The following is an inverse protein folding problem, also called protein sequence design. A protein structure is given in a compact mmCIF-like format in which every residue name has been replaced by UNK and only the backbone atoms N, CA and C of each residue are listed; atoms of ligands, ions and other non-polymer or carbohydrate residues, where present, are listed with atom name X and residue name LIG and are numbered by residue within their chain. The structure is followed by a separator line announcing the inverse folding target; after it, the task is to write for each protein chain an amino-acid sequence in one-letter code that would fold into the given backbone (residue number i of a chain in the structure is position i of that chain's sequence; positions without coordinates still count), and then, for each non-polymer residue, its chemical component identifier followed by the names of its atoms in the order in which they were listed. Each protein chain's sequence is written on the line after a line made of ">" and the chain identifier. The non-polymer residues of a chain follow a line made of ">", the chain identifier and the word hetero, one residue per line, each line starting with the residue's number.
data_IF_631112600887
#
_entry.id   IF_631112600887
#
_cell.length_a   1.000
_cell.length_b   1.000
_cell.length_c   1.000
_cell.angle_alpha   90.00
_cell.angle_beta   90.00
_cell.angle_gamma   90.00
#
_symmetry.space_group_name_H-M   'P 1'
#
loop_
_entity.id
_entity.type
_entity.pdbx_description
1 polymer ?
#
# COMPACT_ATOMS: atom_id res chain seq x y z
N UNK A 1 6.99 -17.33 -11.63
CA UNK A 1 5.81 -17.38 -12.54
C UNK A 1 5.75 -18.95 -12.76
N UNK A 2 4.31 -19.22 -12.58
CA UNK A 2 3.30 -19.97 -11.92
C UNK A 2 3.59 -21.36 -13.53
N UNK A 3 3.93 -22.37 -13.25
CA UNK A 3 4.06 -23.95 -14.29
C UNK A 3 3.36 -23.48 -15.69
N UNK A 4 1.64 -23.47 -15.39
CA UNK A 4 0.80 -23.45 -16.31
C UNK A 4 0.91 -21.79 -17.35
N UNK A 5 1.71 -21.00 -17.28
CA UNK A 5 1.67 -19.61 -18.11
C UNK A 5 3.25 -19.63 -18.72
N UNK A 6 4.18 -20.87 -18.17
CA UNK A 6 5.51 -21.31 -18.84
C UNK A 6 4.73 -22.20 -20.45
N UNK A 7 4.08 -23.08 -19.82
CA UNK A 7 3.06 -23.95 -20.86
C UNK A 7 2.61 -23.73 -22.05
N UNK A 8 1.65 -22.33 -21.21
CA UNK A 8 1.03 -21.46 -22.42
C UNK A 8 2.16 -20.98 -23.10
N UNK A 9 2.81 -20.24 -22.76
CA UNK A 9 3.68 -19.45 -23.30
C UNK A 9 4.27 -20.35 -24.79
N UNK A 10 4.96 -21.93 -23.99
CA UNK A 10 5.78 -22.75 -25.37
C UNK A 10 4.71 -23.00 -26.27
N UNK A 11 2.73 -22.87 -25.98
CA UNK A 11 2.42 -23.51 -27.09
C UNK A 11 2.06 -22.18 -27.91
N UNK A 12 2.32 -21.17 -27.41
CA UNK A 12 1.71 -19.69 -28.25
C UNK A 12 3.27 -19.38 -29.24
N UNK A 13 4.44 -19.29 -28.30
CA UNK A 13 4.87 -19.03 -28.64
C UNK A 13 6.45 -19.81 -29.98
N UNK A 14 6.20 -21.25 -29.73
CA UNK A 14 7.26 -21.88 -29.98
C UNK A 14 8.29 -21.96 -29.15
N UNK A 15 9.68 -21.61 -29.72
CA UNK A 15 11.11 -21.41 -29.77
C UNK A 15 11.42 -19.70 -28.81
N UNK A 16 11.55 -20.13 -27.62
CA UNK A 16 11.43 -18.51 -27.06
C UNK A 16 12.76 -18.19 -25.97
N UNK A 17 13.54 -17.64 -26.14
CA UNK A 17 14.87 -17.50 -24.93
C UNK A 17 13.86 -16.84 -23.70
N UNK A 18 14.30 -17.74 -22.48
CA UNK A 18 13.66 -16.88 -21.20
C UNK A 18 14.19 -16.37 -20.20
N UNK A 19 14.37 -14.60 -20.69
CA UNK A 19 15.23 -13.97 -19.97
C UNK A 19 14.70 -14.00 -17.94
N UNK A 20 15.26 -14.44 -17.46
CA UNK A 20 14.71 -14.04 -15.72
C UNK A 20 15.45 -13.22 -15.17
N UNK A 21 15.21 -12.37 -15.04
CA UNK A 21 15.88 -11.05 -13.99
C UNK A 21 15.11 -11.21 -12.85
N UNK A 22 16.35 -11.84 -12.27
CA UNK A 22 15.93 -11.80 -10.46
C UNK A 22 15.91 -10.14 -9.77
N UNK A 23 14.73 -10.08 -9.45
CA UNK A 23 14.63 -9.18 -8.74
C UNK A 23 15.75 -9.10 -7.16
N UNK A 24 16.70 -8.02 -7.15
CA UNK A 24 17.24 -7.75 -6.23
C UNK A 24 16.16 -7.78 -4.98
N UNK A 25 16.64 -8.37 -4.15
CA UNK A 25 15.66 -8.05 -2.83
C UNK A 25 16.19 -6.97 -2.23
N UNK A 26 17.19 -6.09 -2.50
CA UNK A 26 18.00 -5.24 -2.26
C UNK A 26 16.46 -3.50 -1.66
N UNK A 27 15.08 -4.06 -2.08
CA UNK A 27 14.53 -3.02 -1.70
C UNK A 27 13.83 -3.51 -0.09
N UNK A 28 13.59 -4.91 0.37
CA UNK A 28 13.04 -4.58 1.61
C UNK A 28 14.16 -4.57 2.40
N UNK A 29 15.51 -4.65 2.40
CA UNK A 29 16.54 -4.48 3.89
C UNK A 29 16.60 -3.06 4.04
N UNK A 30 16.26 -1.81 2.99
CA UNK A 30 16.31 -0.82 2.98
C UNK A 30 15.24 0.08 3.67
N UNK A 31 14.22 -0.79 4.16
CA UNK A 31 12.81 -0.30 4.72
C UNK A 31 12.62 -0.48 6.21
N UNK A 32 13.05 0.60 6.94
CA UNK A 32 12.32 0.53 8.32
C UNK A 32 11.07 -0.10 8.65
N UNK A 33 10.48 -1.33 9.22
CA UNK A 33 9.80 -2.07 9.30
C UNK A 33 9.31 -2.46 10.96
N UNK A 34 8.08 -2.29 11.64
CA UNK A 34 7.60 -2.01 12.67
C UNK A 34 6.58 -2.95 12.64
N UNK A 35 5.97 -3.96 13.68
CA UNK A 35 4.69 -4.75 13.72
C UNK A 35 3.64 -3.99 15.26
N UNK A 36 2.42 -3.61 15.11
CA UNK A 36 1.79 -3.06 16.17
C UNK A 36 1.03 -4.79 16.54
N UNK A 37 1.25 -5.25 17.67
CA UNK A 37 0.09 -6.07 17.96
C UNK A 37 -1.21 -4.88 18.52
N UNK A 38 -2.14 -5.18 18.11
CA UNK A 38 -3.44 -4.52 18.55
C UNK A 38 -4.98 -5.25 17.85
N UNK A 39 -5.56 -5.11 18.87
CA UNK A 39 -6.77 -6.26 18.87
C UNK A 39 -7.57 -4.60 17.50
N UNK A 40 -8.95 -5.79 16.92
CA UNK A 40 -9.66 -5.27 16.07
C UNK A 40 -10.10 -3.66 16.25
N UNK A 41 -11.05 -3.99 17.01
CA UNK A 41 -11.57 -2.95 17.49
C UNK A 41 -10.73 -1.55 17.69
N UNK A 42 -8.97 -1.45 17.74
CA UNK A 42 -8.41 -0.50 18.55
C UNK A 42 -7.69 -0.17 16.97
N UNK A 43 -7.70 -0.61 15.98
CA UNK A 43 -6.72 -0.59 15.11
C UNK A 43 -7.19 0.88 13.97
N UNK A 44 -8.60 0.96 14.33
CA UNK A 44 -8.48 2.54 13.73
C UNK A 44 -8.02 3.89 14.52
N UNK A 45 -8.02 3.80 16.16
CA UNK A 45 -7.64 4.52 16.73
C UNK A 45 -5.81 4.47 16.93
N UNK A 46 -5.24 3.49 16.45
CA UNK A 46 -3.75 3.10 16.08
C UNK A 46 -3.43 3.79 15.08
N UNK A 47 -4.32 3.76 13.74
CA UNK A 47 -3.95 4.73 12.80
C UNK A 47 -3.86 5.77 13.40
N UNK A 48 -5.33 6.35 13.65
CA UNK A 48 -5.23 7.84 13.60
C UNK A 48 -4.34 8.28 14.50
N UNK A 49 -3.88 7.66 15.45
CA UNK A 49 -2.57 8.06 15.96
C UNK A 49 -1.24 7.76 15.43
N UNK A 50 -0.78 7.25 14.84
CA UNK A 50 0.29 7.24 13.65
C UNK A 50 0.40 8.46 13.03
N UNK A 51 -1.02 8.71 12.18
CA UNK A 51 -0.92 9.54 11.07
C UNK A 51 -0.70 10.91 11.66
N UNK A 52 -1.30 11.29 12.87
CA UNK A 52 -1.16 12.63 14.26
C UNK A 52 0.06 12.56 14.60
N UNK A 53 0.92 11.42 14.96
CA UNK A 53 2.50 11.44 15.19
C UNK A 53 3.54 11.85 14.07
N UNK A 54 2.88 11.52 12.82
CA UNK A 54 3.57 12.09 11.50
C UNK A 54 2.81 13.11 10.47
N UNK A 55 2.78 14.58 10.67
CA UNK A 55 1.40 15.37 10.65
C UNK A 55 2.04 16.04 9.22
N UNK A 56 3.47 15.35 8.62
CA UNK A 56 4.27 15.86 7.81
C UNK A 56 4.41 14.79 6.39
N UNK A 57 3.93 13.50 6.70
CA UNK A 57 4.26 12.33 5.84
C UNK A 57 2.57 12.31 5.31
N UNK A 58 3.48 11.55 3.62
CA UNK A 58 2.26 11.36 2.96
C UNK A 58 2.47 10.09 2.91
N UNK A 59 1.03 9.28 3.18
CA UNK A 59 0.70 7.86 3.48
C UNK A 59 -0.17 7.31 2.78
N UNK A 60 0.41 5.94 2.43
CA UNK A 60 -1.01 4.89 1.65
C UNK A 60 -0.90 3.85 3.21
N UNK A 61 -2.17 3.63 2.85
CA UNK A 61 -2.67 2.44 3.72
C UNK A 61 -3.21 1.49 3.59
N UNK A 62 -2.82 0.39 3.46
CA UNK A 62 -3.41 -0.58 2.76
C UNK A 62 -4.40 -1.42 3.57
N UNK A 63 -5.33 -1.09 2.90
CA UNK A 63 -6.73 -2.68 3.02
C UNK A 63 -7.10 -3.51 2.35
N UNK A 64 -7.47 -4.69 3.04
CA UNK A 64 -7.62 -6.07 2.36
C UNK A 64 -8.92 -5.80 1.36
N UNK A 65 -9.74 -5.16 1.51
CA UNK A 65 -11.24 -5.06 0.91
C UNK A 65 -11.58 -3.45 0.84
N UNK A 66 -12.56 -3.60 -0.54
CA UNK A 66 -12.79 -1.84 -0.85
C UNK A 66 -13.80 -1.25 0.32
N UNK A 67 -14.86 -2.54 1.19
CA UNK A 67 -15.49 -2.25 2.29
C UNK A 67 -14.47 -1.79 3.33
N UNK A 68 -13.75 -2.44 3.55
CA UNK A 68 -12.47 -1.70 4.35
C UNK A 68 -12.02 -0.40 4.27
N UNK A 69 -11.50 -0.20 3.14
CA UNK A 69 -10.81 1.30 2.31
C UNK A 69 -11.93 2.09 3.09
N UNK A 70 -13.21 2.36 2.71
CA UNK A 70 -14.04 2.70 2.70
C UNK A 70 -14.67 3.16 4.19
N UNK A 71 -14.53 2.18 4.46
CA UNK A 71 -14.64 2.11 6.75
C UNK A 71 -13.34 2.96 7.17
N UNK A 72 -12.57 2.81 6.76
CA UNK A 72 -11.03 3.35 6.93
C UNK A 72 -11.14 4.85 7.14
N UNK A 73 -11.41 5.26 5.57
CA UNK A 73 -11.66 6.63 5.06
C UNK A 73 -12.82 7.03 5.88
N UNK A 74 -14.06 7.41 6.08
CA UNK A 74 -14.99 6.99 6.89
C UNK A 74 -14.69 7.69 8.64
N UNK A 75 -13.19 6.71 9.14
CA UNK A 75 -13.06 6.69 10.54
C UNK A 75 -12.04 8.43 10.91
N UNK A 76 -11.11 8.41 9.32
CA UNK A 76 -10.09 8.91 9.45
C UNK A 76 -10.77 10.44 9.16
N UNK A 77 -11.77 10.27 8.43
CA UNK A 77 -12.70 11.80 9.05
C UNK A 77 -13.41 12.48 9.43
N UNK A 78 -13.80 11.57 10.35
CA UNK A 78 -14.40 11.90 11.65
C UNK A 78 -13.71 11.93 12.74
N UNK A 79 -12.09 11.82 12.53
CA UNK A 79 -11.15 12.21 13.02
C UNK A 79 -10.38 13.70 12.34
N UNK A 80 -11.10 14.14 11.33
CA UNK A 80 -10.76 15.47 10.95
C UNK A 80 -9.13 15.31 9.66
N UNK A 81 -8.78 13.81 9.47
CA UNK A 81 -7.88 13.50 8.52
C UNK A 81 -8.56 13.60 7.22
N UNK A 82 -7.56 14.25 6.32
CA UNK A 82 -8.59 14.42 4.72
C UNK A 82 -7.66 13.36 4.28
N UNK A 83 -8.57 12.04 3.63
CA UNK A 83 -8.31 10.98 3.13
C UNK A 83 -9.10 10.77 1.97
N UNK A 84 -8.85 9.83 0.93
CA UNK A 84 -9.29 8.81 -0.11
C UNK A 84 -9.32 7.70 0.21
N UNK A 85 -10.04 7.07 -0.53
CA UNK A 85 -9.88 5.74 -1.05
C UNK A 85 -9.95 5.29 -2.48
N UNK A 86 -9.04 4.84 -2.81
CA UNK A 86 -8.98 4.13 -4.04
C UNK A 86 -9.05 2.38 -4.12
N UNK A 87 -9.97 2.18 -5.07
CA UNK A 87 -10.67 0.56 -4.98
C UNK A 87 -11.55 0.13 -6.44
N UNK A 88 -11.55 -0.89 -6.65
CA UNK A 88 -12.20 -1.33 -8.20
C UNK A 88 -13.58 -0.59 -8.37
N UNK A 89 -14.29 -0.07 -7.15
CA UNK A 89 -15.59 0.28 -7.37
C UNK A 89 -15.57 2.06 -7.61
N UNK A 90 -14.49 2.01 -7.11
CA UNK A 90 -14.12 3.78 -7.95
C UNK A 90 -14.33 4.00 -9.20
N UNK A 91 -15.10 5.09 -9.93
CA UNK A 91 -14.55 5.50 -10.94
C UNK A 91 -13.28 6.26 -11.18
N UNK A 92 -13.08 6.36 -12.68
CA UNK A 92 -11.70 6.08 -12.98
C UNK A 92 -11.10 7.81 -12.82
N UNK A 93 -12.42 8.72 -12.96
CA UNK A 93 -12.28 9.97 -12.55
C UNK A 93 -12.17 10.28 -11.03
N UNK A 94 -13.05 9.78 -10.31
CA UNK A 94 -12.88 9.76 -8.58
C UNK A 94 -11.55 9.05 -8.44
N UNK A 95 -10.78 8.09 -9.09
CA UNK A 95 -9.45 7.46 -8.65
C UNK A 95 -8.52 8.74 -9.15
N UNK A 96 -8.46 9.59 -10.02
CA UNK A 96 -7.54 10.26 -10.79
C UNK A 96 -7.38 11.56 -9.72
N UNK A 97 -8.80 12.08 -9.29
CA UNK A 97 -8.78 13.36 -8.75
C UNK A 97 -8.16 13.17 -7.13
N UNK A 98 -8.40 11.29 -6.96
CA UNK A 98 -7.65 11.82 -5.49
C UNK A 98 -6.37 11.91 -5.68
N UNK A 99 -6.05 11.03 -6.58
CA UNK A 99 -4.43 10.98 -6.83
C UNK A 99 -3.90 12.26 -7.46
N UNK A 100 -4.32 12.74 -8.18
CA UNK A 100 -4.09 14.34 -8.54
C UNK A 100 -3.56 15.32 -6.97
N UNK A 101 -5.01 14.93 -5.99
CA UNK A 101 -4.75 16.01 -4.47
C UNK A 101 -4.02 15.36 -4.09
N UNK A 102 -3.59 14.28 -3.80
CA UNK A 102 -2.23 13.24 -3.07
C UNK A 102 -1.29 13.42 -3.67
N UNK A 103 -0.86 14.21 -5.01
CA UNK A 103 0.51 14.49 -5.77
C UNK A 103 0.42 15.72 -5.35
N UNK A 104 -0.58 16.08 -5.35
CA UNK A 104 -0.63 17.54 -4.97
C UNK A 104 -0.21 18.12 -3.41
N UNK A 105 0.02 17.57 -2.32
CA UNK A 105 -0.08 17.34 -0.91
C UNK A 105 -1.39 18.03 -0.35
N UNK A 106 -2.60 18.25 -1.21
CA UNK A 106 -3.77 18.36 -0.75
C UNK A 106 -4.48 17.27 0.29
N UNK A 107 -3.98 16.34 -0.13
CA UNK A 107 -4.75 15.17 0.44
C UNK A 107 -3.11 14.00 1.30
N UNK A 108 -2.79 13.49 1.97
CA UNK A 108 -1.79 13.34 3.24
C UNK A 108 -2.19 11.68 3.03
N UNK A 109 -3.37 11.04 3.08
CA UNK A 109 -3.52 10.05 3.14
C UNK A 109 -4.00 9.30 1.64
N UNK A 110 -3.93 7.67 1.39
CA UNK A 110 -4.49 7.57 0.41
C UNK A 110 -4.61 6.09 0.96
N UNK A 111 -5.67 5.52 1.32
CA UNK A 111 -6.23 4.47 1.86
C UNK A 111 -6.45 3.26 -0.05
N UNK A 112 -6.24 2.66 0.22
CA UNK A 112 -6.18 1.67 -1.64
C UNK A 112 -5.96 -0.20 -1.15
N UNK A 113 -6.50 -0.90 -1.81
CA UNK A 113 -6.87 -2.39 -1.99
C UNK A 113 -5.49 -2.33 -2.95
N UNK A 114 -4.93 -3.94 -2.63
CA UNK A 114 -3.79 -3.92 -3.48
C UNK A 114 -3.65 -3.88 -5.16
N UNK A 115 -5.08 -4.20 -5.61
CA UNK A 115 -5.14 -4.05 -6.98
C UNK A 115 -5.91 -2.86 -7.72
N UNK A 116 -6.00 -2.06 -6.66
CA UNK A 116 -6.06 -0.68 -7.46
C UNK A 116 -4.72 0.19 -7.05
N UNK A 117 -3.93 -0.38 -6.24
CA UNK A 117 -2.52 0.41 -6.05
C UNK A 117 -1.62 -0.24 -6.80
N UNK A 118 -1.88 -1.42 -7.35
CA UNK A 118 -1.04 -1.48 -8.83
C UNK A 118 -1.43 -0.49 -10.01
N UNK A 119 -0.37 0.17 -10.80
CA UNK A 119 -0.40 1.11 -11.84
C UNK A 119 -0.97 2.54 -11.10
N UNK A 120 -0.95 2.58 -9.88
CA UNK A 120 -0.58 4.30 -9.42
C UNK A 120 1.14 4.36 -9.30
N UNK A 121 1.25 5.44 -9.72
CA UNK A 121 2.14 6.30 -9.85
C UNK A 121 2.42 6.95 -8.96
N UNK A 122 2.49 6.37 -7.79
CA UNK A 122 3.22 7.04 -6.41
C UNK A 122 4.00 6.06 -5.40
N UNK A 123 5.44 6.89 -5.76
CA UNK A 123 6.91 6.84 -5.37
C UNK A 123 7.05 7.35 -4.17
N UNK A 124 8.02 7.43 -3.44
CA UNK A 124 9.10 8.52 -2.69
C UNK A 124 7.41 8.49 -1.06
N UNK A 125 7.05 7.68 -0.83
CA UNK A 125 6.15 7.92 0.37
C UNK A 125 6.72 7.69 1.32
N UNK A 126 6.42 8.31 2.31
CA UNK A 126 7.48 8.63 3.79
C UNK A 126 6.67 7.57 4.76
N UNK A 127 5.35 6.88 4.37
CA UNK A 127 4.85 6.28 5.68
C UNK A 127 4.18 5.19 4.76
N UNK A 128 4.44 3.60 4.83
CA UNK A 128 3.55 2.79 3.98
C UNK A 128 2.65 1.83 5.17
N UNK A 129 1.34 1.89 5.89
CA UNK A 129 0.63 1.46 6.69
C UNK A 129 -0.19 0.08 6.43
N UNK A 130 0.15 -0.97 6.88
CA UNK A 130 -0.69 -2.59 6.22
C UNK A 130 -1.51 -2.66 7.26
N UNK A 131 -2.64 -1.95 7.12
CA UNK A 131 -3.68 -1.74 8.19
C UNK A 131 -4.16 -3.28 8.02
N UNK A 132 -4.41 -3.92 7.28
CA UNK A 132 -4.59 -5.32 6.58
C UNK A 132 -3.35 -6.42 6.35
N UNK A 133 -2.55 -7.34 6.66
CA UNK A 133 -1.48 -7.39 6.04
C UNK A 133 -2.08 -8.93 4.87
N UNK A 134 -0.61 -8.57 3.68
CA UNK A 134 -1.56 -9.36 2.80
C UNK A 134 -1.60 -11.19 2.73
N UNK A 135 -2.19 -11.73 2.44
CA UNK A 135 -1.93 -13.61 2.53
C UNK A 135 -0.85 -14.00 1.97
N UNK A 136 -0.24 -13.04 0.80
CA UNK A 136 0.93 -13.10 0.08
C UNK A 136 2.55 -12.88 0.30
N UNK A 137 3.30 -13.07 0.54
CA UNK A 137 5.20 -12.20 0.89
C UNK A 137 5.08 -11.34 -0.23
N UNK A 138 4.66 -11.68 -1.43
CA UNK A 138 5.15 -11.32 -2.65
C UNK A 138 4.41 -9.87 -2.76
N UNK A 139 3.05 -9.78 -2.01
CA UNK A 139 2.46 -8.54 -1.98
C UNK A 139 2.70 -7.89 -1.05
N UNK A 140 3.02 -8.20 -0.01
CA UNK A 140 4.09 -7.63 1.39
C UNK A 140 5.13 -6.49 0.41
N UNK A 141 5.81 -6.86 0.04
CA UNK A 141 7.39 -6.44 -0.79
C UNK A 141 6.99 -5.42 -1.48
N UNK A 142 5.89 -5.77 -2.81
CA UNK A 142 5.26 -4.74 -3.52
C UNK A 142 4.69 -3.31 -2.59
N UNK A 143 4.09 -3.55 -1.86
CA UNK A 143 3.55 -2.74 -0.68
C UNK A 143 4.44 -2.05 0.23
N UNK A 144 5.60 -2.32 0.43
CA UNK A 144 6.99 -1.49 1.26
C UNK A 144 7.54 -0.87 0.10
N UNK A 145 8.07 -1.26 -1.08
CA UNK A 145 8.63 -1.11 -2.00
C UNK A 145 7.89 0.44 -2.55
N UNK A 146 6.39 1.02 -1.94
CA UNK A 146 6.37 2.07 -2.49
C UNK A 146 7.00 3.40 -1.47
N UNK A 147 7.67 3.08 -0.40
CA UNK A 147 8.74 3.65 0.20
C UNK A 147 9.48 3.78 -0.28
N UNK A 148 10.62 5.20 -0.39
CA UNK A 148 11.98 5.60 -1.00
C UNK A 148 12.90 5.46 0.48
N UNK A 149 12.52 5.77 1.50
CA UNK A 149 13.09 5.77 2.54
C UNK A 149 13.01 5.52 4.02
N UNK A 150 14.06 4.95 4.72
CA UNK A 150 14.34 5.11 6.09
C UNK A 150 13.60 5.78 7.01
N UNK A 151 12.12 5.59 7.60
CA UNK A 151 11.84 6.36 8.53
C UNK A 151 11.72 5.35 10.23
N UNK A 152 12.68 5.29 10.74
CA UNK A 152 12.51 5.06 12.23
C UNK A 152 11.57 5.14 12.49
N UNK A 153 10.06 4.73 12.41
CA UNK A 153 9.25 3.85 13.65
C UNK A 153 9.72 3.65 14.73
N UNK A 154 9.76 3.77 16.24
CA UNK A 154 10.46 3.13 17.18
C UNK A 154 9.61 1.79 17.21
N UNK A 155 10.08 0.95 17.48
CA UNK A 155 9.79 -0.87 17.79
C UNK A 155 9.19 -0.55 19.10
N UNK A 156 7.94 -0.84 19.09
CA UNK A 156 7.35 -0.53 21.08
C UNK A 156 7.68 -1.81 20.95
N UNK A 157 9.06 -2.28 21.16
CA UNK A 157 9.60 -3.35 22.25
C UNK A 157 8.87 -2.91 23.79
N UNK A 158 7.90 -4.00 24.09
CA UNK A 158 7.47 -4.22 25.36
C UNK A 158 6.04 -4.19 25.46
#
# INVERSE_FOLDING_TARGET
>A
MPKDIVELSRKMLGDFERVTIKPEQATAEKVEQGVYFVSKPNKPKLLIHIIKENPESTLIVFSRTKHGANKIVKKLDQAGIRSAAIHGNKSQTARQKALSAFKAGDLKVLVATDIAARGIDVEDLSLVVNYDLPNVSETYVHRIGRTCLLYTSPSPRD
#
